data_IF_035071118483
#
_entry.id   IF_035071118483
#
_cell.length_a   1.000
_cell.length_b   1.000
_cell.length_c   1.000
_cell.angle_alpha   90.00
_cell.angle_beta   90.00
_cell.angle_gamma   90.00
#
_symmetry.space_group_name_H-M   'P 1'
#
loop_
_entity.id
_entity.type
_entity.pdbx_description
1 polymer ?
#
# COMPACT_ATOMS: atom_id res chain seq x y z
N UNK A 1 -2.38 -9.69 29.84
CA UNK A 1 -3.86 -9.96 29.01
C UNK A 1 -3.87 -8.26 28.51
N UNK A 2 -4.02 -7.54 29.59
CA UNK A 2 -4.62 -5.94 29.49
C UNK A 2 -3.31 -5.63 28.45
N UNK A 3 -2.24 -5.51 28.88
CA UNK A 3 -0.96 -4.81 28.39
C UNK A 3 -1.16 -5.33 27.22
N UNK A 4 -1.26 -6.36 26.35
CA UNK A 4 -1.33 -6.98 25.15
C UNK A 4 -2.74 -6.08 24.41
N UNK A 5 -3.58 -6.13 24.49
CA UNK A 5 -4.90 -5.44 24.52
C UNK A 5 -4.76 -4.19 24.20
N UNK A 6 -3.86 -3.32 24.89
CA UNK A 6 -3.90 -1.58 25.22
C UNK A 6 -2.37 -1.29 24.07
N UNK A 7 -1.59 -2.12 24.22
CA UNK A 7 -0.49 -2.14 22.54
C UNK A 7 -0.91 -2.39 21.31
N UNK A 8 -1.94 -2.96 21.39
CA UNK A 8 -3.26 -3.48 20.26
C UNK A 8 -3.96 -1.87 19.41
N UNK A 9 -4.23 -1.23 20.73
CA UNK A 9 -5.34 -0.69 20.75
C UNK A 9 -4.17 0.35 20.25
N UNK A 10 -3.42 0.98 20.67
CA UNK A 10 -2.50 1.67 20.21
C UNK A 10 -1.66 1.91 19.08
N UNK A 11 -1.29 0.74 18.70
CA UNK A 11 -0.91 0.79 17.17
C UNK A 11 -1.87 0.57 16.00
N UNK A 12 -3.03 -0.14 16.23
CA UNK A 12 -4.32 0.59 15.53
C UNK A 12 -4.41 1.54 15.17
N UNK A 13 -4.45 2.50 16.05
CA UNK A 13 -4.67 3.92 16.04
C UNK A 13 -3.87 4.67 15.21
N UNK A 14 -2.03 4.13 15.41
CA UNK A 14 -1.17 4.92 14.50
C UNK A 14 -1.55 4.38 13.38
N UNK A 15 -1.94 3.15 12.82
CA UNK A 15 -1.99 2.93 11.39
C UNK A 15 -3.80 3.43 10.93
N UNK A 16 -4.76 3.81 11.75
CA UNK A 16 -5.61 4.59 11.13
C UNK A 16 -5.00 6.06 10.85
N UNK A 17 -4.46 6.62 11.87
CA UNK A 17 -3.74 7.90 11.30
C UNK A 17 -2.61 8.01 10.23
N UNK A 18 -1.99 6.84 10.22
CA UNK A 18 -1.24 6.53 8.58
C UNK A 18 -1.37 6.66 7.70
N UNK A 19 -3.23 5.89 7.94
CA UNK A 19 -3.78 5.80 6.52
C UNK A 19 -4.53 7.62 6.27
N UNK A 20 -4.79 7.90 7.48
CA UNK A 20 -5.53 9.45 7.34
C UNK A 20 -4.07 10.29 6.74
N UNK A 21 -2.95 10.16 7.15
CA UNK A 21 -1.59 11.02 6.65
C UNK A 21 -1.67 10.54 5.03
N UNK A 22 -1.97 9.50 4.67
CA UNK A 22 -1.38 8.94 3.50
C UNK A 22 -2.91 9.35 2.42
N UNK A 23 -3.93 9.48 2.85
CA UNK A 23 -5.30 9.71 2.55
C UNK A 23 -5.61 11.29 2.04
N UNK A 24 -4.56 12.17 2.93
CA UNK A 24 -4.60 13.57 2.80
C UNK A 24 -3.46 14.03 1.71
N UNK A 25 -2.17 13.18 2.06
CA UNK A 25 -1.52 13.77 0.44
C UNK A 25 -2.13 13.01 -0.23
N UNK A 26 -3.11 12.20 -0.77
CA UNK A 26 -3.49 12.15 -2.11
C UNK A 26 -4.68 13.26 -2.21
N UNK A 27 -5.51 13.31 -1.55
CA UNK A 27 -6.44 14.61 -2.16
C UNK A 27 -6.01 15.82 -1.82
N UNK A 28 -5.01 16.44 -1.03
CA UNK A 28 -4.61 17.87 -1.23
C UNK A 28 -3.26 18.09 -2.35
N UNK A 29 -2.96 17.19 -3.01
CA UNK A 29 -2.02 16.82 -4.33
C UNK A 29 -1.25 18.53 -4.14
N UNK A 30 -0.28 18.94 -2.70
CA UNK A 30 0.00 19.76 -2.60
C UNK A 30 1.83 19.82 -2.99
N UNK A 31 2.36 20.87 -3.48
CA UNK A 31 4.09 20.36 -4.06
C UNK A 31 4.52 19.33 -3.80
N UNK A 32 4.96 18.96 -3.05
CA UNK A 32 5.28 17.53 -2.58
C UNK A 32 4.14 16.82 -1.87
N UNK A 33 3.69 15.73 -2.51
CA UNK A 33 2.99 14.78 -2.25
C UNK A 33 3.80 13.58 -1.44
N UNK A 34 4.96 14.12 -1.57
CA UNK A 34 5.82 12.32 -1.52
C UNK A 34 5.86 12.41 0.32
N UNK A 35 6.23 13.27 0.66
CA UNK A 35 6.20 13.53 2.17
C UNK A 35 5.33 13.19 3.08
N UNK A 36 4.47 13.13 2.85
CA UNK A 36 2.69 12.92 3.13
C UNK A 36 2.71 11.05 2.90
N UNK A 37 3.31 10.44 1.69
CA UNK A 37 2.99 9.35 1.59
C UNK A 37 4.06 8.06 2.41
N UNK A 38 5.93 8.89 2.83
CA UNK A 38 6.67 8.26 2.83
C UNK A 38 6.07 8.32 5.09
N UNK A 39 5.60 9.46 5.13
CA UNK A 39 4.95 9.69 6.93
C UNK A 39 3.96 8.58 6.87
N UNK A 40 2.88 8.73 5.92
CA UNK A 40 1.67 7.59 6.23
C UNK A 40 2.50 6.15 6.16
N UNK A 41 3.25 6.08 5.52
CA UNK A 41 3.56 4.53 5.11
C UNK A 41 4.45 3.90 6.18
N UNK A 42 5.34 4.98 7.10
CA UNK A 42 5.94 4.72 7.83
C UNK A 42 5.29 4.52 9.41
N UNK A 43 3.89 4.80 9.48
CA UNK A 43 3.09 4.48 10.82
C UNK A 43 2.22 3.19 10.01
N UNK A 44 1.64 3.42 8.93
CA UNK A 44 1.46 2.05 8.39
C UNK A 44 2.59 0.55 8.51
N UNK A 45 3.31 1.31 8.09
CA UNK A 45 4.77 -0.31 8.36
C UNK A 45 4.67 -0.37 9.77
N UNK A 46 4.92 0.53 10.86
CA UNK A 46 5.18 0.05 12.26
C UNK A 46 3.82 -0.55 12.76
N UNK A 47 2.59 -0.39 12.08
CA UNK A 47 1.22 -1.07 12.45
C UNK A 47 1.66 -2.84 11.79
N UNK A 48 2.04 -2.76 10.69
CA UNK A 48 2.27 -3.91 9.87
C UNK A 48 2.86 -4.80 10.54
N UNK A 49 3.94 -4.61 11.35
CA UNK A 49 5.38 -4.83 11.75
C UNK A 49 4.74 -5.72 13.15
N UNK A 50 4.09 -4.80 13.89
CA UNK A 50 3.37 -5.16 15.49
C UNK A 50 2.49 -6.24 14.93
N UNK A 51 1.28 -6.32 13.95
CA UNK A 51 0.58 -7.45 13.79
C UNK A 51 1.33 -8.59 12.86
N UNK A 52 2.64 -8.36 12.78
CA UNK A 52 3.31 -9.07 11.79
C UNK A 52 2.80 -9.98 10.18
N UNK A 53 2.20 -8.83 9.56
CA UNK A 53 1.77 -8.48 8.50
C UNK A 53 2.45 -8.49 7.01
N UNK A 54 3.46 -9.71 7.05
CA UNK A 54 4.55 -9.53 5.97
C UNK A 54 4.29 -9.17 4.32
N UNK A 55 3.12 -9.37 3.92
CA UNK A 55 2.38 -9.03 2.98
C UNK A 55 2.71 -7.05 3.05
N UNK A 56 1.91 -6.53 3.79
CA UNK A 56 1.85 -5.08 3.86
C UNK A 56 2.78 -4.21 4.66
N UNK A 57 3.98 -4.94 5.33
CA UNK A 57 5.17 -4.80 5.32
C UNK A 57 5.69 -4.57 3.99
N UNK A 58 5.82 -5.52 3.07
CA UNK A 58 6.37 -5.22 1.98
C UNK A 58 6.07 -4.37 1.15
N UNK A 59 4.25 -3.97 1.20
CA UNK A 59 3.65 -2.83 0.56
C UNK A 59 4.24 -1.49 0.50
N UNK A 60 4.27 -1.27 1.97
CA UNK A 60 4.61 0.01 2.70
C UNK A 60 6.36 0.24 2.54
N UNK A 61 7.20 -0.96 2.47
CA UNK A 61 8.13 -0.41 2.47
C UNK A 61 8.41 -0.12 0.53
N UNK A 62 8.45 -1.02 -0.43
CA UNK A 62 7.80 -0.54 -1.57
C UNK A 62 7.36 1.42 -1.81
N UNK A 63 6.34 1.25 -1.14
CA UNK A 63 5.75 2.47 -1.14
C UNK A 63 7.03 3.50 -0.44
N UNK A 64 7.00 3.41 0.33
CA UNK A 64 8.28 4.91 1.10
C UNK A 64 9.45 4.35 -0.03
N UNK A 65 10.06 3.31 -0.62
CA UNK A 65 11.27 3.47 -1.49
C UNK A 65 11.12 4.32 -2.63
N UNK A 66 9.79 3.87 -3.39
CA UNK A 66 9.34 4.81 -4.34
C UNK A 66 9.24 6.36 -3.99
N UNK A 67 8.87 6.64 -2.94
CA UNK A 67 8.34 8.31 -2.69
C UNK A 67 9.84 8.64 -2.37
N UNK A 68 11.01 8.17 -1.39
CA UNK A 68 11.46 8.55 -1.23
C UNK A 68 12.77 8.19 -2.97
N UNK A 69 12.62 7.60 -3.42
CA UNK A 69 13.35 7.71 -4.83
C UNK A 69 13.01 9.05 -5.46
N UNK A 70 11.59 9.48 -5.43
CA UNK A 70 11.02 10.77 -5.80
C UNK A 70 11.92 11.76 -5.46
N UNK A 71 11.68 11.76 -4.27
CA UNK A 71 12.11 13.14 -3.31
C UNK A 71 13.67 13.03 -3.29
N UNK A 72 14.79 12.61 -3.64
CA UNK A 72 15.70 12.06 -3.73
C UNK A 72 15.99 12.67 -5.72
N UNK A 73 15.27 12.96 -6.27
CA UNK A 73 15.49 13.56 -7.61
C UNK A 73 15.80 12.29 -8.43
N UNK A 74 15.30 10.89 -7.90
CA UNK A 74 15.88 9.98 -9.27
C UNK A 74 14.76 9.83 -10.16
N UNK A 75 15.21 9.64 -11.46
CA UNK A 75 14.78 9.32 -12.75
C UNK A 75 13.33 8.54 -12.59
N UNK A 76 12.39 8.96 -13.71
CA UNK A 76 11.57 7.83 -13.69
C UNK A 76 11.52 6.37 -13.86
N UNK A 77 12.69 5.88 -14.93
CA UNK A 77 12.98 4.76 -15.08
C UNK A 77 13.31 3.85 -13.13
N UNK A 78 13.57 4.39 -12.47
CA UNK A 78 13.87 4.14 -10.90
C UNK A 78 12.77 3.98 -10.33
N UNK A 79 12.33 4.91 -10.57
CA UNK A 79 10.63 4.79 -9.69
C UNK A 79 9.27 3.91 -10.41
N UNK A 80 9.73 3.04 -11.90
CA UNK A 80 9.29 1.74 -12.48
C UNK A 80 9.95 0.47 -12.21
N UNK A 81 11.44 0.61 -12.24
CA UNK A 81 11.96 -0.14 -11.84
C UNK A 81 12.23 -1.10 -10.40
N UNK A 82 12.06 -0.40 -9.46
CA UNK A 82 12.27 -0.25 -8.32
C UNK A 82 11.32 -1.16 -8.01
N UNK A 83 10.09 -0.80 -7.91
CA UNK A 83 8.19 -1.50 -7.78
C UNK A 83 8.65 -2.89 -8.26
N UNK A 84 8.81 -3.07 -9.37
CA UNK A 84 9.19 -4.15 -10.46
C UNK A 84 10.15 -5.35 -9.49
N UNK A 85 11.11 -4.84 -9.33
CA UNK A 85 11.87 -5.44 -8.52
C UNK A 85 11.82 -5.88 -7.15
N UNK A 86 11.49 -5.72 -6.26
CA UNK A 86 11.31 -5.35 -5.04
C UNK A 86 9.65 -6.45 -4.62
N UNK A 87 8.81 -6.25 -6.02
CA UNK A 87 7.52 -7.14 -6.51
C UNK A 87 8.35 -8.50 -7.09
N UNK A 88 9.09 -8.73 -7.64
CA UNK A 88 9.90 -10.09 -8.08
C UNK A 88 10.51 -10.40 -6.67
N UNK A 89 11.14 -10.01 -6.38
CA UNK A 89 11.60 -10.59 -4.89
C UNK A 89 10.47 -11.01 -3.88
N UNK A 90 9.49 -10.40 -3.40
CA UNK A 90 8.60 -10.62 -2.72
C UNK A 90 7.78 -11.85 -3.81
N UNK A 91 7.51 -12.25 -4.73
CA UNK A 91 6.89 -13.83 -5.36
C UNK A 91 8.35 -14.79 -5.05
N UNK A 92 9.81 -14.53 -5.24
CA UNK A 92 10.59 -15.38 -4.89
C UNK A 92 10.55 -16.20 -2.92
N UNK A 93 10.36 -14.94 -3.12
CA UNK A 93 9.89 -15.30 -0.84
C UNK A 93 9.26 -16.21 -0.68
N UNK A 94 7.72 -15.80 -1.29
CA UNK A 94 6.43 -16.35 -1.25
C UNK A 94 6.61 -17.53 -1.34
N UNK A 95 6.92 -18.06 -2.77
CA UNK A 95 7.39 -19.28 -3.40
C UNK A 95 8.12 -20.36 -2.46
N UNK A 96 9.07 -19.70 -2.09
CA UNK A 96 9.89 -20.71 -0.95
C UNK A 96 9.59 -20.85 -0.08
N UNK A 97 8.83 -19.76 0.84
CA UNK A 97 7.48 -19.98 1.79
C UNK A 97 6.18 -21.38 1.87
N UNK A 98 6.37 -21.59 0.72
CA UNK A 98 5.21 -22.75 0.22
C UNK A 98 3.72 -22.31 0.70
N UNK A 99 3.76 -21.16 0.16
CA UNK A 99 1.99 -20.26 0.50
C UNK A 99 1.08 -21.11 -0.20
N UNK A 100 0.48 -21.62 0.37
CA UNK A 100 -1.21 -22.43 -0.42
C UNK A 100 -1.86 -21.57 -1.38
N UNK A 101 -2.25 -19.97 -0.82
CA UNK A 101 -3.35 -19.42 -1.81
C UNK A 101 -2.08 -18.42 -2.48
N UNK A 102 -1.34 -18.86 -3.61
CA UNK A 102 -0.57 -17.88 -4.85
C UNK A 102 -1.19 -17.14 -5.53
N UNK A 103 -2.47 -17.77 -5.65
CA UNK A 103 -3.13 -16.42 -7.00
C UNK A 103 -3.67 -15.07 -6.16
N UNK A 104 -4.05 -15.29 -4.82
CA UNK A 104 -4.47 -14.54 -4.29
C UNK A 104 -2.91 -13.06 -3.68
N UNK A 105 -2.22 -14.05 -3.23
CA UNK A 105 -0.83 -13.35 -3.07
C UNK A 105 -0.80 -12.44 -4.23
N UNK A 106 -0.66 -13.59 -5.58
CA UNK A 106 -0.33 -13.31 -6.80
C UNK A 106 -1.00 -11.43 -7.42
N UNK A 107 -2.45 -11.49 -7.18
CA UNK A 107 -3.12 -10.29 -7.18
C UNK A 107 -2.64 -8.99 -6.44
N UNK A 108 -2.48 -9.44 -5.17
CA UNK A 108 -2.01 -8.65 -4.68
C UNK A 108 -0.48 -8.14 -4.81
N UNK A 109 0.64 -8.55 -5.02
CA UNK A 109 1.71 -8.35 -5.26
C UNK A 109 1.96 -7.56 -6.74
N UNK A 110 1.06 -8.05 -7.64
CA UNK A 110 0.51 -7.13 -9.06
C UNK A 110 0.10 -5.63 -8.65
N UNK A 111 -0.78 -6.08 -7.73
CA UNK A 111 -1.13 -4.57 -6.94
C UNK A 111 -0.26 -3.52 -6.51
N UNK A 112 0.36 -4.16 -6.08
CA UNK A 112 1.60 -3.11 -5.23
C UNK A 112 2.44 -2.32 -6.53
N UNK A 113 2.99 -3.50 -7.42
CA UNK A 113 3.32 -3.04 -8.75
C UNK A 113 2.59 -1.76 -9.60
N UNK A 114 1.53 -1.77 -9.63
CA UNK A 114 0.39 -1.12 -10.30
C UNK A 114 -0.12 0.03 -9.29
N UNK A 115 0.08 -0.04 -8.68
CA UNK A 115 0.04 1.00 -7.29
C UNK A 115 0.84 1.96 -7.39
N UNK A 116 2.31 1.64 -7.44
CA UNK A 116 3.62 2.17 -7.37
C UNK A 116 3.64 2.76 -8.31
N UNK A 117 3.68 2.26 -9.75
CA UNK A 117 3.60 2.22 -11.04
C UNK A 117 2.22 3.84 -11.28
N UNK A 118 1.40 3.22 -11.08
CA UNK A 118 0.01 4.29 -11.26
C UNK A 118 0.80 5.96 -10.50
N UNK A 119 0.98 5.64 -9.42
CA UNK A 119 1.73 6.80 -8.27
C UNK A 119 2.47 7.51 -9.06
N UNK A 120 3.79 6.82 -9.52
CA UNK A 120 5.12 7.67 -10.18
C UNK A 120 4.96 8.36 -11.60
N UNK A 121 3.45 7.57 -12.25
CA UNK A 121 3.50 8.10 -13.71
C UNK A 121 2.28 9.33 -13.55
N UNK A 122 1.49 9.41 -12.25
CA UNK A 122 0.36 9.87 -12.37
C UNK A 122 -0.81 9.19 -13.10
N UNK A 123 -0.66 8.08 -13.29
CA UNK A 123 -1.80 7.21 -13.73
C UNK A 123 -2.84 7.05 -13.28
N UNK A 124 -4.32 7.09 -13.55
CA UNK A 124 -5.33 6.94 -12.05
C UNK A 124 -5.84 5.42 -13.35
N UNK A 125 -5.47 5.36 -13.77
CA UNK A 125 -6.23 3.52 -14.22
C UNK A 125 -5.22 2.36 -13.78
N UNK A 126 -4.11 3.09 -13.47
CA UNK A 126 -2.77 1.94 -12.62
C UNK A 126 -3.25 2.08 -11.64
N UNK A 127 -3.55 3.28 -10.75
CA UNK A 127 -3.13 3.51 -9.92
C UNK A 127 -4.41 3.14 -9.21
N UNK A 128 -5.90 3.15 -9.86
CA UNK A 128 -7.11 2.38 -9.68
C UNK A 128 -7.33 1.07 -9.78
N UNK A 129 -6.58 -0.11 -10.46
CA UNK A 129 -6.22 -1.50 -10.71
C UNK A 129 -5.23 -1.68 -9.45
N UNK A 130 -4.20 -0.84 -9.12
CA UNK A 130 -3.49 -1.40 -8.24
C UNK A 130 -4.17 -1.30 -6.49
N UNK A 131 -4.29 -0.50 -6.29
CA UNK A 131 -5.17 0.16 -4.72
C UNK A 131 -6.50 -1.04 -4.97
N UNK A 132 -7.30 -1.59 -6.21
CA UNK A 132 -8.47 -2.61 -6.27
C UNK A 132 -7.66 -3.74 -5.86
N UNK A 133 -6.82 -3.71 -6.87
CA UNK A 133 -5.65 -5.50 -6.06
C UNK A 133 -5.52 -5.67 -4.98
N UNK A 134 -5.03 -4.62 -4.03
CA UNK A 134 -4.42 -4.59 -2.73
C UNK A 134 -5.46 -5.28 -1.85
N UNK A 135 -6.90 -3.91 -2.25
CA UNK A 135 -7.88 -3.90 -1.00
C UNK A 135 -8.94 -5.44 -1.53
N UNK A 136 -8.44 -5.91 -2.40
CA UNK A 136 -9.38 -7.49 -2.71
C UNK A 136 -8.47 -8.75 -1.62
N UNK A 137 -7.60 -8.39 -2.10
CA UNK A 137 -5.95 -8.92 -0.98
C UNK A 137 -6.19 -8.70 0.68
N UNK A 138 -6.31 -7.80 0.70
CA UNK A 138 -6.59 -7.26 2.26
C UNK A 138 -7.86 -7.78 2.55
N UNK A 139 -8.70 -7.78 2.13
CA UNK A 139 -10.60 -8.33 2.30
C UNK A 139 -10.43 -9.79 2.45
N UNK A 140 -9.40 -10.78 1.59
CA UNK A 140 -9.46 -12.09 1.21
C UNK A 140 -8.60 -12.08 2.57
N UNK A 141 -7.39 -11.71 3.21
CA UNK A 141 -6.56 -11.84 4.52
C UNK A 141 -7.34 -11.78 5.50
N UNK A 142 -8.35 -10.31 6.02
CA UNK A 142 -8.88 -10.19 6.77
C UNK A 142 -10.10 -11.20 7.09
N UNK A 143 -10.93 -11.81 6.07
CA UNK A 143 -11.92 -13.10 6.26
C UNK A 143 -11.15 -14.55 6.74
N UNK A 144 -9.59 -14.23 6.36
CA UNK A 144 -9.09 -15.47 6.87
C UNK A 144 -8.44 -15.27 8.08
N UNK A 145 -8.92 -14.59 8.86
CA UNK A 145 -8.66 -13.81 10.64
C UNK A 145 -7.38 -13.00 10.70
N UNK A 146 -6.96 -12.48 9.95
CA UNK A 146 -6.28 -11.25 10.21
C UNK A 146 -6.72 -9.75 10.21
N UNK A 147 -7.85 -9.93 11.25
CA UNK A 147 -8.38 -8.22 11.00
C UNK A 147 -7.83 -7.05 10.84
N UNK A 148 -6.31 -6.97 11.42
CA UNK A 148 -5.99 -6.17 11.13
C UNK A 148 -5.50 -5.63 9.39
N UNK A 149 -6.05 -6.08 8.27
CA UNK A 149 -5.70 -6.14 7.60
C UNK A 149 -6.86 -5.65 6.69
N UNK A 150 -7.94 -5.40 7.68
CA UNK A 150 -9.00 -4.45 7.16
C UNK A 150 -8.66 -2.77 6.94
N UNK A 151 -7.47 -2.80 7.49
CA UNK A 151 -7.34 -1.04 7.99
C UNK A 151 -6.75 -0.74 6.19
N UNK A 152 -5.82 -1.93 5.09
CA UNK A 152 -5.43 -1.86 4.63
C UNK A 152 -6.57 -2.10 3.33
N UNK A 153 -7.52 -2.86 3.58
CA UNK A 153 -9.13 -3.19 3.02
C UNK A 153 -9.99 -1.73 2.73
N UNK A 154 -10.04 -1.10 3.55
CA UNK A 154 -10.77 0.16 3.82
C UNK A 154 -9.87 1.22 2.80
N UNK A 155 -8.75 1.32 3.36
CA UNK A 155 -8.01 2.42 2.49
C UNK A 155 -7.43 2.14 1.04
N UNK A 156 -7.28 1.23 0.88
CA UNK A 156 -7.14 0.96 -0.96
C UNK A 156 -8.32 0.93 -1.54
N UNK A 157 -9.78 0.83 -1.06
CA UNK A 157 -10.64 0.99 -1.26
C UNK A 157 -11.55 2.43 -1.85
N UNK A 158 -11.01 3.15 -0.59
CA UNK A 158 -11.55 4.87 -0.55
C UNK A 158 -10.20 5.02 -1.80
N UNK A 159 -8.81 4.57 -1.82
CA UNK A 159 -8.09 5.10 -3.08
C UNK A 159 -8.63 4.83 -4.46
N UNK A 160 -9.05 3.41 -4.37
CA UNK A 160 -9.49 3.03 -5.39
C UNK A 160 -11.03 3.89 -6.43
N UNK A 161 -11.47 4.43 -5.33
CA UNK A 161 -12.53 5.31 -5.32
C UNK A 161 -12.60 6.48 -6.26
N UNK A 162 -11.47 7.04 -5.46
CA UNK A 162 -11.15 8.15 -5.29
C UNK A 162 -10.65 8.49 -6.78
N UNK A 163 -9.58 7.12 -7.30
CA UNK A 163 -8.75 7.00 -8.51
C UNK A 163 -10.15 7.09 -9.45
N UNK A 164 -11.34 6.58 -9.30
CA UNK A 164 -11.87 6.09 -10.35
C UNK A 164 -12.90 7.77 -10.51
N UNK A 165 -13.37 8.12 -9.22
CA UNK A 165 -13.54 9.53 -9.45
C UNK A 165 -13.17 10.36 -10.44
N UNK A 166 -11.64 10.33 -10.08
CA UNK A 166 -10.79 11.50 -11.38
C UNK A 166 -10.91 10.80 -12.58
N UNK A 167 -11.31 9.70 -13.36
CA UNK A 167 -11.05 9.09 -14.13
C UNK A 167 -12.44 9.40 -15.00
N UNK A 168 -13.16 9.28 -14.35
CA UNK A 168 -14.59 9.68 -14.74
C UNK A 168 -14.75 11.57 -14.91
N UNK A 169 -14.38 12.20 -13.89
CA UNK A 169 -14.49 13.56 -13.75
C UNK A 169 -13.44 14.36 -14.61
N UNK A 170 -12.59 13.84 -14.55
CA UNK A 170 -11.31 14.69 -15.62
C UNK A 170 -11.46 14.44 -16.96
N UNK A 171 -12.21 13.56 -17.62
CA UNK A 171 -12.65 13.39 -19.19
C UNK A 171 -13.19 13.94 -19.91
N UNK A 172 -13.86 15.35 -19.45
CA UNK A 172 -14.42 16.39 -20.06
C UNK A 172 -13.63 17.69 -20.22
#
# INVERSE_FOLDING_TARGET
MRLQSFASGTYLTLGILGACISLYGYLFQSQEPQVYYVLGSLALLATAIYYKLAYFIALELILIAGHLAILFGSGSHTQFTLPLLLCLQLIIVYSMLGQNNLMFLIIGILGIALLSIGLAYHNHWLFFFGSLSIALYAYYRGYRGQKASYLWAILNTIFALLALYHIFINRV
#
